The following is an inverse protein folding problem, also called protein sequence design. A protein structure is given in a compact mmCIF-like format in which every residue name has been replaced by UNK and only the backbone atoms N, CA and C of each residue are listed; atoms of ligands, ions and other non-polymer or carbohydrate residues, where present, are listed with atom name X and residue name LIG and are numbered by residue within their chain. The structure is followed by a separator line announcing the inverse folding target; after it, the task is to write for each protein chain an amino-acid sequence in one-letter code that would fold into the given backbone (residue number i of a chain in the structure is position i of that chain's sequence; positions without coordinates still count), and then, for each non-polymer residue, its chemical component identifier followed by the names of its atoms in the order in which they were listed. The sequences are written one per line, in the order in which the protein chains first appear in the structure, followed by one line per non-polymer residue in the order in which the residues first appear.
data_IF_655945341614
#
_entry.id   IF_655945341614
#
_cell.length_a   1.000
_cell.length_b   1.000
_cell.length_c   1.000
_cell.angle_alpha   90.00
_cell.angle_beta   90.00
_cell.angle_gamma   90.00
#
_symmetry.space_group_name_H-M   'P 1'
#
loop_
_entity.id
_entity.type
_entity.pdbx_description
1 polymer ?
#
# COMPACT_ATOMS: atom_id res chain seq x y z
N UNK A 1 2.50 -4.28 -28.60
CA UNK A 1 2.56 -3.54 -27.39
C UNK A 1 2.74 -3.98 -26.38
N UNK A 2 4.37 -3.93 -25.31
CA UNK A 2 4.59 -5.25 -24.33
C UNK A 2 3.26 -5.77 -23.85
N UNK A 3 2.69 -6.96 -23.58
CA UNK A 3 1.99 -7.38 -23.11
C UNK A 3 2.25 -7.22 -21.13
N UNK A 4 3.33 -6.68 -20.72
CA UNK A 4 4.41 -6.09 -19.32
C UNK A 4 3.35 -5.46 -18.90
N UNK A 5 3.31 -4.12 -20.06
CA UNK A 5 3.17 -2.84 -19.91
C UNK A 5 1.69 -2.47 -19.56
N UNK A 6 1.01 -3.53 -20.52
CA UNK A 6 -0.72 -3.68 -20.28
C UNK A 6 -1.06 -4.39 -18.71
N UNK A 7 -0.24 -5.32 -18.69
CA UNK A 7 -0.22 -5.97 -16.87
C UNK A 7 -0.23 -4.52 -16.13
N UNK A 8 0.94 -3.92 -15.86
CA UNK A 8 1.22 -2.97 -15.41
C UNK A 8 -0.09 -1.47 -15.05
N UNK A 9 -0.23 -1.32 -16.00
CA UNK A 9 -1.21 -0.73 -16.49
C UNK A 9 -3.04 -1.07 -15.85
N UNK A 10 -3.09 -2.43 -15.80
CA UNK A 10 -4.24 -2.85 -15.07
C UNK A 10 -4.00 -2.73 -13.14
N UNK A 11 -3.21 -2.89 -13.14
CA UNK A 11 -2.63 -3.11 -11.37
C UNK A 11 -2.68 -1.94 -11.12
N UNK A 12 -2.05 -0.61 -11.74
CA UNK A 12 -2.38 0.61 -11.50
C UNK A 12 -3.66 0.84 -11.48
N UNK A 13 -4.46 0.55 -12.33
CA UNK A 13 -5.78 1.01 -12.30
C UNK A 13 -6.72 0.61 -11.61
N UNK A 14 -6.71 -1.17 -10.77
CA UNK A 14 -6.99 -1.83 -9.51
C UNK A 14 -6.60 -1.01 -8.29
N UNK A 15 -5.23 -0.24 -8.21
CA UNK A 15 -4.42 0.17 -6.96
C UNK A 15 -5.60 0.61 -6.80
N UNK A 16 -5.84 2.26 -7.98
CA UNK A 16 -7.07 3.85 -7.54
C UNK A 16 -8.50 3.09 -7.21
N UNK A 17 -9.00 2.27 -7.87
CA UNK A 17 -10.16 1.44 -7.43
C UNK A 17 -10.68 1.31 -5.98
N UNK A 18 -9.34 0.28 -5.54
CA UNK A 18 -8.99 0.01 -4.24
C UNK A 18 -8.90 1.27 -3.36
N UNK A 19 -7.95 2.49 -3.55
CA UNK A 19 -7.92 3.44 -2.61
C UNK A 19 -9.28 4.12 -2.82
N UNK A 20 -9.81 4.17 -3.53
CA UNK A 20 -11.22 4.92 -3.66
C UNK A 20 -11.88 4.13 -2.46
N UNK A 21 -12.22 2.73 -2.33
CA UNK A 21 -13.09 2.33 -1.64
C UNK A 21 -12.42 2.23 -0.58
N UNK A 22 -11.42 2.27 0.20
CA UNK A 22 -10.70 2.66 1.24
C UNK A 22 -10.36 3.92 1.76
N UNK A 23 -10.41 5.05 0.79
CA UNK A 23 -10.99 6.52 1.34
C UNK A 23 -12.35 6.23 1.77
N UNK A 24 -13.33 5.78 0.86
CA UNK A 24 -14.97 5.88 1.37
C UNK A 24 -14.79 5.04 2.51
N UNK A 25 -14.29 4.21 2.88
CA UNK A 25 -14.64 3.50 4.53
C UNK A 25 -13.54 3.73 5.50
N UNK A 26 -12.41 4.68 5.45
CA UNK A 26 -11.85 5.46 6.27
C UNK A 26 -12.58 6.67 6.77
N UNK A 27 -13.22 7.63 5.71
CA UNK A 27 -13.95 8.30 5.59
C UNK A 27 -15.41 8.09 6.50
N UNK A 28 -15.82 7.22 6.00
CA UNK A 28 -17.06 6.56 7.09
C UNK A 28 -17.01 6.40 8.02
N UNK A 29 -15.93 5.58 8.41
CA UNK A 29 -15.62 5.26 9.81
C UNK A 29 -15.38 6.28 10.77
N UNK A 30 -14.06 7.00 10.50
CA UNK A 30 -13.66 8.91 11.16
C UNK A 30 -14.85 9.51 11.06
N UNK A 31 -15.98 9.60 10.22
CA UNK A 31 -17.46 10.68 10.25
C UNK A 31 -18.09 10.26 11.65
N UNK A 32 -18.05 7.97 11.85
CA UNK A 32 -18.66 7.23 12.67
C UNK A 32 -18.14 7.49 14.03
N UNK A 33 -16.94 7.57 13.94
CA UNK A 33 -16.28 8.04 15.82
C UNK A 33 -16.58 8.89 15.97
N UNK A 34 -15.94 10.45 15.03
CA UNK A 34 -16.36 11.64 15.39
C UNK A 34 -18.00 11.60 16.28
N UNK A 35 -19.23 11.54 15.19
CA UNK A 35 -20.34 11.33 15.49
C UNK A 35 -21.20 11.10 16.75
N UNK A 36 -20.46 9.69 17.16
CA UNK A 36 -20.49 8.76 18.35
C UNK A 36 -20.33 9.76 19.20
N UNK A 37 -18.85 10.34 19.34
CA UNK A 37 -18.11 11.13 20.58
C UNK A 37 -17.28 10.05 21.17
N UNK A 38 -16.98 9.23 20.57
CA UNK A 38 -16.09 8.08 20.62
C UNK A 38 -14.64 8.70 20.62
N UNK A 39 -14.47 9.87 19.80
CA UNK A 39 -13.14 9.91 19.28
C UNK A 39 -12.43 10.67 20.72
N UNK A 40 -13.51 10.96 21.66
CA UNK A 40 -12.84 11.28 23.04
C UNK A 40 -12.01 10.26 23.67
N UNK A 41 -12.15 9.15 24.00
CA UNK A 41 -11.90 7.98 24.08
C UNK A 41 -10.40 7.19 23.27
N UNK A 42 -10.62 7.47 22.19
CA UNK A 42 -9.79 7.23 20.63
C UNK A 42 -8.62 7.73 20.42
N UNK A 43 -8.15 9.10 21.22
CA UNK A 43 -7.48 10.20 20.50
C UNK A 43 -7.16 11.74 21.25
N UNK A 44 -6.33 12.17 19.91
CA UNK A 44 -6.07 13.75 21.06
C UNK A 44 -6.85 14.28 20.81
N UNK A 45 -8.03 14.61 21.35
CA UNK A 45 -8.89 15.35 21.22
C UNK A 45 -8.92 16.62 20.58
N UNK A 46 -7.68 17.42 20.42
CA UNK A 46 -7.27 18.59 19.98
C UNK A 46 -7.62 18.71 18.51
N UNK A 47 -6.98 17.55 17.26
CA UNK A 47 -6.49 17.14 16.11
C UNK A 47 -7.62 16.86 15.35
N UNK A 48 -8.62 16.01 16.43
CA UNK A 48 -9.40 14.72 15.73
C UNK A 48 -10.94 16.12 15.19
N UNK A 49 -11.32 16.26 14.51
CA UNK A 49 -12.20 17.44 14.20
C UNK A 49 -12.99 17.77 12.61
N UNK A 50 -14.05 17.36 12.15
CA UNK A 50 -14.40 17.59 11.61
C UNK A 50 -13.64 18.24 10.00
N UNK A 51 -13.33 19.34 9.93
CA UNK A 51 -12.07 20.11 9.26
C UNK A 51 -10.85 19.33 9.32
N UNK A 52 -10.79 18.32 9.91
CA UNK A 52 -9.21 17.71 10.26
C UNK A 52 -9.61 16.43 8.98
N UNK A 53 -10.91 16.01 9.30
CA UNK A 53 -11.36 14.54 8.17
C UNK A 53 -11.80 15.08 6.87
N UNK A 54 -12.12 16.11 6.86
CA UNK A 54 -12.44 16.83 5.26
C UNK A 54 -11.33 16.90 4.90
N UNK A 55 -10.27 17.40 5.69
CA UNK A 55 -8.54 17.45 5.14
C UNK A 55 -8.36 16.85 4.48
N UNK A 56 -8.04 15.38 5.66
CA UNK A 56 -7.47 13.95 4.84
C UNK A 56 -7.89 13.77 3.82
N UNK A 57 -9.60 13.58 4.18
CA UNK A 57 -9.81 12.53 2.95
C UNK A 57 -10.00 13.85 1.60
N UNK A 58 -10.34 15.07 1.70
CA UNK A 58 -9.51 15.56 0.31
C UNK A 58 -8.21 15.64 -0.12
N UNK A 59 -7.13 15.66 0.42
CA UNK A 59 -6.29 15.19 0.03
C UNK A 59 -5.98 13.87 -0.34
N UNK A 60 -6.16 12.83 -0.36
CA UNK A 60 -6.23 11.75 -0.03
C UNK A 60 -7.19 11.36 -1.61
N UNK A 61 -8.22 11.86 -1.65
CA UNK A 61 -9.50 12.06 -3.02
C UNK A 61 -8.69 13.07 -4.58
N UNK A 62 -7.85 13.86 -4.36
CA UNK A 62 -7.24 14.49 -5.19
C UNK A 62 -6.14 14.05 -5.67
N UNK A 63 -5.01 13.55 -4.56
CA UNK A 63 -3.59 12.79 -5.02
C UNK A 63 -4.23 11.71 -5.82
N UNK A 64 -5.66 10.40 -5.09
CA UNK A 64 -5.84 9.09 -5.84
C UNK A 64 -6.38 9.90 -7.08
N UNK A 65 -7.03 10.83 -7.05
CA UNK A 65 -7.64 11.52 -8.64
C UNK A 65 -6.52 12.08 -9.59
N UNK A 66 -5.57 12.53 -9.43
CA UNK A 66 -4.27 12.69 -10.12
C UNK A 66 -3.34 11.64 -10.52
N UNK A 67 -3.62 10.54 -9.42
CA UNK A 67 -2.82 9.54 -10.08
C UNK A 67 -3.56 8.61 -11.11
N UNK A 68 -5.22 8.60 -10.73
CA UNK A 68 -6.17 7.97 -11.94
C UNK A 68 -5.86 8.87 -13.43
N UNK A 69 -5.82 10.04 -13.60
CA UNK A 69 -5.76 10.67 -14.15
C UNK A 69 -4.39 10.25 -15.17
N UNK A 70 -3.35 10.49 -14.50
CA UNK A 70 -1.90 10.57 -15.26
C UNK A 70 -1.92 8.68 -15.74
N UNK A 71 -2.37 7.72 -14.82
CA UNK A 71 -2.82 6.74 -14.84
C UNK A 71 -3.44 5.94 -16.66
N UNK A 72 -4.51 6.99 -16.67
CA UNK A 72 -5.65 7.10 -18.28
C UNK A 72 -5.04 7.75 -19.18
N UNK A 73 -4.61 9.12 -18.72
CA UNK A 73 -3.01 9.13 -19.88
C UNK A 73 -2.52 8.40 -20.42
N UNK A 74 -1.08 7.65 -19.83
CA UNK A 74 -0.73 6.95 -19.81
C UNK A 74 -1.42 5.72 -21.28
N UNK A 75 -2.44 4.84 -20.32
CA UNK A 75 -3.38 3.98 -21.10
C UNK A 75 -3.65 4.44 -22.63
N UNK A 76 -4.25 5.41 -22.77
CA UNK A 76 -4.58 6.53 -23.70
C UNK A 76 -3.33 6.36 -25.08
N UNK A 77 -2.13 5.94 -24.65
CA UNK A 77 -0.83 6.46 -25.09
C UNK A 77 -0.42 7.46 -25.55
N UNK A 78 -0.91 8.35 -24.70
CA UNK A 78 -0.23 9.83 -24.15
C UNK A 78 0.84 10.49 -23.45
N UNK A 79 1.44 9.40 -23.03
CA UNK A 79 2.69 9.17 -22.33
C UNK A 79 2.76 7.86 -22.13
N UNK A 80 4.64 7.85 -21.44
CA UNK A 80 4.85 6.64 -20.81
C UNK A 80 4.67 6.48 -18.92
N UNK A 81 4.35 5.44 -18.54
CA UNK A 81 4.38 5.34 -17.08
C UNK A 81 5.84 5.10 -16.30
N UNK A 82 6.04 5.93 -15.52
CA UNK A 82 7.46 6.11 -14.63
C UNK A 82 7.71 4.55 -14.01
N UNK A 83 9.06 4.27 -13.98
CA UNK A 83 8.84 3.24 -12.97
C UNK A 83 8.49 3.70 -11.74
N UNK A 84 8.93 5.05 -11.09
CA UNK A 84 8.93 6.01 -9.84
C UNK A 84 7.69 5.88 -9.51
N UNK A 85 6.54 5.67 -10.14
CA UNK A 85 5.36 5.88 -9.71
C UNK A 85 4.55 5.08 -8.69
N UNK A 86 5.63 3.90 -8.96
CA UNK A 86 4.72 2.75 -7.81
C UNK A 86 5.49 2.56 -6.54
N UNK A 87 6.62 3.41 -6.20
CA UNK A 87 7.21 3.71 -5.41
C UNK A 87 6.63 5.10 -4.61
N UNK A 88 6.08 6.19 -5.23
CA UNK A 88 5.90 7.42 -5.05
C UNK A 88 4.43 7.34 -4.64
N UNK A 89 3.60 6.58 -5.12
CA UNK A 89 2.40 5.48 -4.74
C UNK A 89 2.24 4.81 -3.70
N UNK A 90 3.13 4.63 -3.26
CA UNK A 90 3.70 3.69 -1.87
C UNK A 90 4.17 4.25 -0.93
N UNK A 91 4.95 5.25 -1.00
CA UNK A 91 5.24 6.68 -0.31
C UNK A 91 3.91 7.23 0.33
N UNK A 92 3.49 8.00 -0.43
CA UNK A 92 1.65 8.31 -0.13
C UNK A 92 0.85 7.27 0.61
N UNK A 93 0.92 6.42 0.31
CA UNK A 93 -0.33 5.13 1.32
C UNK A 93 0.09 5.47 2.35
N UNK A 94 1.61 4.99 2.67
CA UNK A 94 2.20 5.95 3.91
C UNK A 94 1.97 6.53 5.15
N UNK A 95 2.28 7.58 3.87
CA UNK A 95 2.15 8.87 4.62
C UNK A 95 0.12 9.45 5.10
N UNK A 96 -0.16 9.32 4.28
CA UNK A 96 -1.95 8.97 4.38
C UNK A 96 -2.19 8.25 5.89
N UNK A 97 -1.72 6.49 5.88
CA UNK A 97 -1.82 5.60 6.94
C UNK A 97 -0.92 6.69 8.26
N UNK A 98 0.23 7.05 8.29
CA UNK A 98 0.42 8.02 9.22
C UNK A 98 -0.29 9.36 9.55
N UNK A 99 -0.92 9.95 8.60
CA UNK A 99 -1.34 10.71 8.96
C UNK A 99 -2.86 10.52 9.44
N UNK A 100 -3.44 9.45 9.10
CA UNK A 100 -4.77 8.97 9.94
C UNK A 100 -4.43 8.62 11.54
N UNK A 101 -3.44 8.06 11.44
CA UNK A 101 -2.79 7.62 12.89
C UNK A 101 -2.97 8.49 13.92
N UNK A 102 -2.00 9.72 13.63
CA UNK A 102 -1.59 10.89 14.36
C UNK A 102 -2.75 11.34 15.46
N UNK A 103 -4.31 11.95 14.62
CA UNK A 103 -5.44 12.35 15.54
C UNK A 103 -6.12 10.69 16.38
N UNK A 104 -6.05 9.39 15.64
CA UNK A 104 -6.60 8.36 16.13
C UNK A 104 -5.54 7.15 17.42
N UNK A 105 -4.78 8.20 18.12
CA UNK A 105 -4.39 7.72 18.91
C UNK A 105 -3.17 6.39 18.72
N UNK A 106 -3.07 6.99 17.59
CA UNK A 106 -1.23 6.92 17.13
C UNK A 106 -1.07 5.37 17.20
N UNK A 107 0.13 4.90 17.99
CA UNK A 107 0.17 3.50 18.18
C UNK A 107 -0.57 2.55 18.53
N UNK A 108 -1.50 2.79 19.45
CA UNK A 108 -3.12 1.90 19.85
C UNK A 108 -4.25 1.97 18.83
N UNK A 109 -3.81 2.73 17.61
CA UNK A 109 -4.88 2.65 16.80
C UNK A 109 -5.36 1.60 16.40
N UNK A 110 -6.22 1.02 16.28
CA UNK A 110 -6.52 0.01 15.38
C UNK A 110 -5.97 -0.13 13.74
N UNK A 111 -6.50 1.29 13.31
CA UNK A 111 -5.93 1.87 11.75
C UNK A 111 -4.19 1.27 11.37
N UNK A 112 -3.49 0.94 12.91
CA UNK A 112 -2.24 0.75 12.60
C UNK A 112 -2.35 -0.74 11.44
N UNK A 113 -3.77 -1.24 11.39
CA UNK A 113 -3.52 -2.71 10.31
C UNK A 113 -3.25 -2.25 8.78
N UNK A 114 -3.43 -0.79 8.64
CA UNK A 114 -3.72 -0.10 7.01
C UNK A 114 -2.25 -0.23 7.02
N UNK A 115 -1.20 -0.16 7.33
CA UNK A 115 0.29 -0.33 7.31
C UNK A 115 0.54 -1.83 6.67
N UNK A 116 -0.44 -3.24 7.49
CA UNK A 116 -0.14 -4.53 6.90
C UNK A 116 -0.82 -4.32 5.61
N UNK A 117 -1.91 -3.72 5.28
CA UNK A 117 -2.57 -3.60 4.26
C UNK A 117 -1.41 -3.71 2.79
N UNK A 118 -0.95 -2.05 3.30
CA UNK A 118 -0.24 -1.37 2.61
C UNK A 118 0.98 -2.51 1.82
N UNK A 119 1.51 -2.68 3.10
CA UNK A 119 3.10 -3.93 3.04
C UNK A 119 2.39 -4.81 1.78
N UNK A 120 1.89 -6.09 2.22
CA UNK A 120 1.09 -6.90 1.81
C UNK A 120 0.41 -6.46 0.14
N UNK A 121 -0.10 -5.61 0.24
CA UNK A 121 -0.82 -5.22 -1.38
C UNK A 121 0.32 -5.18 -1.84
N UNK A 122 1.13 -3.76 -1.92
CA UNK A 122 2.50 -3.44 -2.78
C UNK A 122 3.52 -4.65 -2.82
N UNK A 123 3.40 -5.43 -1.93
CA UNK A 123 4.69 -6.55 -1.98
C UNK A 123 4.24 -7.79 -2.84
N UNK A 124 2.88 -8.11 -2.90
CA UNK A 124 2.26 -9.32 -3.69
C UNK A 124 2.45 -8.81 -5.17
N UNK A 125 2.01 -7.27 -5.55
CA UNK A 125 2.19 -6.58 -7.09
C UNK A 125 3.30 -6.33 -7.54
N UNK A 126 4.27 -6.25 -6.71
CA UNK A 126 5.87 -5.74 -7.41
C UNK A 126 6.86 -6.46 -6.80
N UNK A 127 6.66 -7.54 -6.11
CA UNK A 127 7.81 -8.08 -5.47
C UNK A 127 8.49 -7.85 -5.04
N UNK A 128 9.74 -8.88 -4.09
CA UNK A 128 10.40 -8.21 -3.19
C UNK A 128 11.15 -6.84 -2.93
N UNK A 129 11.23 -6.29 -3.81
CA UNK A 129 12.12 -5.45 -3.95
C UNK A 129 11.41 -4.20 -3.65
N UNK A 130 10.15 -4.02 -4.32
CA UNK A 130 8.85 -3.18 -3.14
C UNK A 130 8.82 -3.61 -1.80
N UNK A 131 9.01 -4.64 -1.34
CA UNK A 131 8.35 -4.82 0.06
C UNK A 131 9.90 -4.54 0.69
N UNK A 132 10.73 -4.85 0.40
CA UNK A 132 11.93 -4.00 1.23
C UNK A 132 11.75 -2.48 1.04
N UNK A 133 11.57 -1.84 0.14
CA UNK A 133 11.54 -0.51 0.18
C UNK A 133 9.93 -0.35 0.90
N UNK A 134 9.31 -0.80 0.74
CA UNK A 134 7.94 -0.62 1.62
C UNK A 134 8.53 -0.40 3.19
N UNK A 135 8.93 -1.62 3.49
CA UNK A 135 9.42 -1.43 4.94
C UNK A 135 10.51 -0.56 5.54
N UNK A 136 11.40 -0.15 4.86
CA UNK A 136 12.12 0.62 4.84
C UNK A 136 11.21 2.26 5.12
N UNK A 137 10.16 2.22 4.23
CA UNK A 137 9.31 3.74 4.05
C UNK A 137 8.31 3.43 5.33
N UNK A 138 7.63 2.50 5.62
CA UNK A 138 6.62 1.99 6.89
C UNK A 138 7.62 2.25 8.06
N UNK A 139 9.20 2.18 8.82
CA UNK A 139 9.54 1.87 9.60
C UNK A 139 9.85 3.81 9.65
N UNK A 140 10.49 4.59 8.83
CA UNK A 140 10.04 6.10 8.78
C UNK A 140 8.91 6.61 9.40
N UNK A 141 8.37 6.34 8.64
CA UNK A 141 6.65 6.88 8.89
C UNK A 141 6.52 6.40 10.15
N UNK A 142 6.29 5.37 10.50
CA UNK A 142 6.13 5.17 12.13
C UNK A 142 6.94 5.77 13.53
N UNK A 143 7.98 5.68 12.51
CA UNK A 143 9.04 6.58 13.78
C UNK A 143 8.95 7.93 13.86
N UNK A 144 8.29 8.79 12.90
CA UNK A 144 7.02 9.87 12.81
C UNK A 144 6.35 10.57 13.42
N UNK A 145 5.42 9.35 13.54
CA UNK A 145 4.35 8.96 14.32
C UNK A 145 4.30 8.99 15.79
N UNK A 146 5.32 8.26 16.12
CA UNK A 146 5.90 7.83 17.33
C UNK A 146 6.70 8.92 17.81
N UNK A 147 7.18 9.69 17.36
CA UNK A 147 8.13 10.99 17.71
C UNK A 147 7.26 12.12 17.88
N UNK A 148 6.09 12.03 16.76
CA UNK A 148 4.72 13.32 16.66
C UNK A 148 4.13 13.04 18.15
N UNK A 149 3.65 11.88 18.85
CA UNK A 149 3.20 11.68 20.02
C UNK A 149 3.56 11.64 20.83
N UNK A 150 5.17 11.43 20.76
CA UNK A 150 5.57 11.43 22.25
C UNK A 150 6.65 12.48 22.95
N UNK A 151 6.70 13.38 21.55
CA UNK A 151 7.67 14.55 21.97
C UNK A 151 6.82 15.23 22.87
N UNK A 152 7.53 16.50 24.07
CA UNK A 152 9.24 16.59 23.95
C UNK A 152 9.35 14.90 25.04
N UNK A 153 8.80 14.53 25.64
CA UNK A 153 9.36 13.64 27.01
C UNK A 153 10.14 12.54 26.06
N UNK A 154 10.02 11.98 24.76
CA UNK A 154 10.49 11.37 24.21
C UNK A 154 10.54 9.96 24.88
N UNK A 155 10.13 9.57 26.07
CA UNK A 155 9.81 8.51 26.63
C UNK A 155 8.84 7.70 26.13
N UNK A 156 9.10 6.18 25.97
CA UNK A 156 8.27 5.14 25.19
C UNK A 156 8.02 4.00 25.92
N UNK A 157 6.60 4.44 26.33
CA UNK A 157 6.62 3.58 27.83
C UNK A 157 6.71 1.85 27.68
N UNK A 158 6.30 1.55 26.37
CA UNK A 158 5.70 0.45 25.74
C UNK A 158 6.84 -0.17 24.73
N UNK A 159 8.17 0.08 24.59
CA UNK A 159 9.16 -0.03 23.41
C UNK A 159 8.91 -1.59 22.79
N UNK A 160 9.07 -2.43 23.76
CA UNK A 160 8.66 -3.78 23.67
C UNK A 160 7.72 -4.06 22.51
N UNK A 161 6.29 -4.14 22.51
CA UNK A 161 5.19 -3.78 22.25
C UNK A 161 5.64 -3.01 20.69
N UNK A 162 6.40 -1.78 20.49
CA UNK A 162 6.93 -1.77 19.48
C UNK A 162 7.63 -1.77 18.39
N UNK A 163 8.57 -2.83 19.20
CA UNK A 163 9.69 -3.44 18.35
C UNK A 163 8.83 -4.89 17.98
N UNK A 164 8.03 -5.81 18.54
CA UNK A 164 7.14 -6.73 18.30
C UNK A 164 6.51 -6.20 17.41
N UNK A 165 5.58 -5.21 17.00
CA UNK A 165 4.99 -4.17 15.58
C UNK A 165 5.91 -4.04 14.94
N UNK A 166 7.46 -3.63 14.93
CA UNK A 166 8.43 -3.73 13.75
C UNK A 166 8.57 -4.60 13.11
N UNK A 167 9.01 -5.43 13.60
CA UNK A 167 9.60 -7.22 13.95
C UNK A 167 8.26 -7.64 13.21
N UNK A 168 7.05 -7.75 13.33
CA UNK A 168 5.87 -8.48 12.76
C UNK A 168 6.17 -8.21 11.50
N UNK A 169 6.27 -6.66 11.32
CA UNK A 169 6.15 -5.91 9.76
C UNK A 169 7.18 -6.91 8.93
N UNK A 170 8.02 -6.71 9.44
CA UNK A 170 9.68 -7.06 8.92
C UNK A 170 9.33 -8.72 8.01
N UNK A 171 8.63 -9.19 8.96
CA UNK A 171 8.26 -10.87 9.27
C UNK A 171 7.52 -11.23 8.43
N UNK A 172 6.20 -10.55 7.85
CA UNK A 172 4.82 -10.50 7.14
C UNK A 172 5.31 -9.99 5.48
N UNK A 173 6.20 -8.70 5.61
CA UNK A 173 6.60 -8.17 4.55
C UNK A 173 7.99 -9.09 3.80
N UNK A 174 8.52 -9.37 4.32
CA UNK A 174 9.47 -10.68 3.70
C UNK A 174 8.87 -11.43 3.15
N UNK A 175 8.29 -12.15 4.12
CA UNK A 175 7.87 -13.41 3.75
C UNK A 175 6.50 -13.43 2.45
N UNK A 176 5.89 -12.25 2.76
CA UNK A 176 4.97 -11.99 1.68
C UNK A 176 6.08 -11.80 0.22
N UNK A 177 6.62 -10.78 0.38
CA UNK A 177 7.87 -10.33 -0.65
C UNK A 177 8.47 -11.66 -1.39
N UNK A 178 8.69 -12.38 -0.55
CA UNK A 178 9.38 -13.94 -0.59
C UNK A 178 8.08 -14.71 -1.54
N UNK A 179 6.93 -14.98 -1.27
CA UNK A 179 6.11 -15.52 -1.83
C UNK A 179 5.85 -14.95 -3.58
N UNK A 180 5.84 -13.65 -3.30
CA UNK A 180 6.02 -12.79 -4.37
C UNK A 180 6.66 -13.52 -5.79
N UNK A 181 8.05 -13.44 -4.75
CA UNK A 181 8.72 -13.86 -5.93
C UNK A 181 8.98 -15.13 -6.29
N UNK A 182 8.28 -16.01 -5.52
CA UNK A 182 8.55 -17.85 -5.84
C UNK A 182 7.33 -17.86 -6.55
N UNK A 183 6.06 -17.26 -7.19
CA UNK A 183 4.98 -16.84 -7.69
C UNK A 183 5.43 -16.68 -9.57
N UNK A 184 6.66 -15.52 -9.00
CA UNK A 184 7.21 -14.87 -10.16
C UNK A 184 7.94 -16.17 -11.14
N UNK A 185 8.80 -17.00 -10.19
CA UNK A 185 9.79 -18.23 -10.71
C UNK A 185 8.68 -18.64 -11.59
N UNK A 186 7.94 -19.33 -10.75
CA UNK A 186 6.37 -20.57 -10.84
C UNK A 186 6.16 -20.73 -12.43
N UNK A 187 5.21 -18.76 -12.53
CA UNK A 187 4.80 -18.52 -13.65
C UNK A 187 5.74 -18.82 -14.97
N UNK A 188 7.34 -18.40 -14.43
CA UNK A 188 8.27 -18.14 -15.85
C UNK A 188 8.46 -19.74 -16.34
N UNK A 189 8.51 -20.43 -15.38
CA UNK A 189 8.86 -22.31 -15.69
C UNK A 189 7.68 -22.70 -15.95
N UNK A 190 6.61 -22.22 -16.28
CA UNK A 190 5.45 -23.02 -16.91
C UNK A 190 5.41 -22.02 -17.99
N UNK A 191 5.67 -21.16 -18.06
CA UNK A 191 5.56 -20.51 -19.48
C UNK A 191 7.04 -20.99 -20.55
N UNK A 192 7.29 -21.39 -20.19
CA UNK A 192 8.96 -22.18 -20.54
C UNK A 192 8.15 -23.63 -20.88
N UNK A 193 7.81 -23.85 -19.79
CA UNK A 193 7.40 -25.68 -20.24
C UNK A 193 5.84 -25.53 -21.71
N UNK A 194 4.90 -24.64 -22.08
CA UNK A 194 4.28 -24.53 -22.68
C UNK A 194 4.74 -24.50 -23.95
N UNK A 195 6.00 -23.12 -23.83
CA UNK A 195 6.41 -22.90 -25.29
C UNK A 195 7.46 -23.98 -25.89
N UNK A 196 7.60 -25.47 -24.76
CA UNK A 196 8.90 -26.18 -25.48
C UNK A 196 7.70 -27.23 -25.81
N UNK A 197 5.97 -27.47 -25.18
CA UNK A 197 5.45 -28.48 -25.91
C UNK A 197 4.73 -27.96 -27.16
N UNK A 198 4.71 -27.06 -27.01
CA UNK A 198 4.32 -26.15 -28.46
C UNK A 198 5.22 -25.96 -29.98
N UNK A 199 6.40 -26.22 -29.57
CA UNK A 199 7.53 -26.43 -29.78
C UNK A 199 7.38 -27.91 -31.14
N UNK A 200 7.88 -28.76 -29.87
CA UNK A 200 7.38 -30.10 -29.42
C UNK A 200 6.11 -30.31 -30.30
N UNK A 201 5.19 -29.86 -30.77
CA UNK A 201 3.86 -30.24 -31.09
C UNK A 201 4.22 -29.57 -32.71
N UNK A 202 4.64 -28.81 -32.94
CA UNK A 202 5.47 -28.33 -34.23
C UNK A 202 6.05 -28.75 -34.92
N UNK A 203 7.28 -29.58 -34.37
CA UNK A 203 8.15 -30.53 -34.99
C UNK A 203 7.60 -32.40 -35.29
N UNK A 204 6.50 -32.31 -34.52
CA UNK A 204 6.06 -33.60 -34.91
C UNK A 204 4.89 -33.67 -35.83
N UNK A 205 4.78 -32.58 -35.93
CA UNK A 205 3.36 -32.46 -37.32
C UNK A 205 2.11 -32.82 -37.24
N UNK A 206 1.12 -32.35 -37.68
CA UNK A 206 -0.30 -33.40 -37.42
C UNK A 206 0.29 -34.83 -38.20
N UNK A 207 0.00 -36.05 -37.24
CA UNK A 207 0.50 -37.28 -37.41
C UNK A 207 -0.35 -37.73 -38.75
N UNK A 208 -0.44 -37.86 -40.12
CA UNK A 208 -1.02 -38.06 -40.95
C UNK A 208 -1.83 -39.49 -40.81
#
# INVERSE_FOLDING_TARGET
MNERRQWELKNESNKINVRWLLTLLVAGYLSYILYTDQGNEVGTTHLFSWAYIVLLVGIMAVLNLAFGIYVRRARKGRGTLSPALKYITMVVDFLAVSALLVPTGGDESLFFILYFIVIVSNSLRYGMRLAIVGLIVFNLSYAAVLALQYYPDLSLPHLQRELLKVVGFWIVGLYTGYISRRFEILQGEVEKYQRLVERLMQERGPAA
#
